data_IF_140829967950
#
_entry.id   IF_140829967950
#
_cell.length_a   1.000
_cell.length_b   1.000
_cell.length_c   1.000
_cell.angle_alpha   90.00
_cell.angle_beta   90.00
_cell.angle_gamma   90.00
#
_symmetry.space_group_name_H-M   'P 1'
#
loop_
_entity.id
_entity.type
_entity.pdbx_description
1 polymer ?
#
# COMPACT_ATOMS: atom_id res chain seq x y z
N UNK A 1 12.31 5.98 -12.55
CA UNK A 1 13.73 7.61 -12.20
C UNK A 1 12.83 8.66 -11.47
N UNK A 2 11.53 8.86 -11.26
CA UNK A 2 11.16 9.69 -10.10
C UNK A 2 11.36 8.95 -8.92
N UNK A 3 11.21 7.72 -8.52
CA UNK A 3 10.78 6.28 -7.72
C UNK A 3 12.01 6.84 -6.53
N UNK A 4 13.23 7.40 -6.99
CA UNK A 4 14.78 7.37 -6.03
C UNK A 4 14.34 8.55 -4.87
N UNK A 5 13.80 9.28 -5.37
CA UNK A 5 13.59 10.76 -4.20
C UNK A 5 12.38 10.69 -3.26
N UNK A 6 11.20 9.81 -3.63
CA UNK A 6 10.02 10.16 -3.57
C UNK A 6 10.31 8.91 -2.38
N UNK A 7 10.54 7.47 -3.06
CA UNK A 7 10.92 6.12 -1.40
C UNK A 7 11.40 6.69 -0.39
N UNK A 8 12.57 7.59 -0.18
CA UNK A 8 12.74 7.42 1.24
C UNK A 8 11.95 8.82 2.18
N UNK A 9 10.95 9.58 1.48
CA UNK A 9 9.93 10.30 1.75
C UNK A 9 8.41 9.78 2.48
N UNK A 10 8.01 8.59 1.55
CA UNK A 10 7.03 7.68 1.77
C UNK A 10 7.87 6.78 2.99
N UNK A 11 8.67 5.71 2.65
CA UNK A 11 9.10 5.20 3.83
C UNK A 11 8.98 5.15 4.84
N UNK A 12 9.45 6.38 5.65
CA UNK A 12 9.40 6.66 6.96
C UNK A 12 7.66 6.75 7.62
N UNK A 13 6.86 7.53 6.76
CA UNK A 13 5.73 7.61 7.04
C UNK A 13 4.52 6.11 6.89
N UNK A 14 5.51 5.30 5.89
CA UNK A 14 4.53 4.20 5.88
C UNK A 14 5.14 2.78 7.25
N UNK A 15 6.50 2.86 7.68
CA UNK A 15 7.55 2.34 8.56
C UNK A 15 6.17 2.36 10.03
N UNK A 16 5.28 2.91 10.54
CA UNK A 16 4.95 2.77 11.56
C UNK A 16 3.42 1.45 11.43
N UNK A 17 2.87 2.12 10.15
CA UNK A 17 1.68 1.16 9.72
C UNK A 17 2.11 0.56 9.00
N UNK A 18 3.31 -0.40 8.56
CA UNK A 18 4.00 -1.63 8.15
C UNK A 18 4.06 -2.41 9.30
N UNK A 19 4.65 -1.85 10.53
CA UNK A 19 4.96 -2.62 11.52
C UNK A 19 3.56 -2.54 12.78
N UNK A 20 2.64 -1.88 12.89
CA UNK A 20 1.20 -2.08 13.01
C UNK A 20 0.65 -3.21 12.08
N UNK A 21 0.70 -2.99 10.88
CA UNK A 21 0.29 -4.56 10.54
C UNK A 21 0.90 -6.17 10.69
N UNK A 22 2.08 -5.91 10.63
CA UNK A 22 2.75 -6.87 10.88
C UNK A 22 2.24 -7.39 12.65
N UNK A 23 2.47 -6.64 13.55
CA UNK A 23 2.05 -6.87 14.59
C UNK A 23 0.93 -7.42 14.91
N UNK A 24 -0.52 -6.70 13.99
CA UNK A 24 -1.35 -7.33 14.08
C UNK A 24 -1.48 -8.63 13.11
N UNK A 25 -0.39 -9.54 12.75
CA UNK A 25 -0.82 -10.42 11.56
C UNK A 25 -1.22 -10.29 10.73
N UNK A 26 -1.77 -8.99 9.72
CA UNK A 26 -1.88 -8.62 8.33
C UNK A 26 -0.73 -8.94 7.56
N UNK A 27 -1.28 -9.92 6.60
CA UNK A 27 0.14 -10.23 5.13
C UNK A 27 -0.27 -9.15 4.37
N UNK A 28 1.12 -9.21 3.79
CA UNK A 28 1.03 -8.06 2.31
C UNK A 28 0.10 -8.82 1.13
N UNK A 29 -0.09 -9.64 0.93
CA UNK A 29 -1.28 -10.23 0.35
C UNK A 29 -2.59 -9.33 0.47
N UNK A 30 -3.15 -9.42 2.32
CA UNK A 30 -4.32 -8.76 2.19
C UNK A 30 -4.26 -7.29 2.20
N UNK A 31 -3.33 -6.56 2.25
CA UNK A 31 -2.92 -5.06 2.08
C UNK A 31 -3.32 -5.23 0.27
N UNK A 32 -2.63 -6.05 -0.90
CA UNK A 32 -2.70 -5.68 -2.05
C UNK A 32 -3.88 -5.91 -2.58
N UNK A 33 -4.89 -7.26 -1.97
CA UNK A 33 -6.37 -7.87 -2.00
C UNK A 33 -7.37 -6.12 -1.76
N UNK A 34 -7.15 -5.90 -0.28
CA UNK A 34 -7.84 -4.44 -0.31
C UNK A 34 -7.95 -3.47 -1.10
N UNK A 35 -6.52 -3.11 -1.39
CA UNK A 35 -5.93 -2.05 -2.09
C UNK A 35 -6.34 -2.33 -3.45
N UNK A 36 -6.60 -3.96 -3.89
CA UNK A 36 -7.26 -3.61 -5.41
C UNK A 36 -8.76 -3.73 -5.45
N UNK A 37 -9.64 -3.97 -4.25
CA UNK A 37 -11.42 -4.10 -4.49
C UNK A 37 -11.06 -2.58 -4.16
N UNK A 38 -10.43 -1.57 -3.33
CA UNK A 38 -10.77 -0.34 -3.52
C UNK A 38 -9.83 1.14 -4.71
N UNK A 39 -9.23 0.27 -5.53
CA UNK A 39 -8.97 0.12 -6.59
C UNK A 39 -10.36 0.06 -7.82
N UNK A 40 -10.85 -1.19 -7.59
CA UNK A 40 -11.89 -1.33 -8.87
C UNK A 40 -13.05 -0.65 -8.54
N UNK A 41 -13.30 -0.03 -6.85
CA UNK A 41 -14.32 1.05 -6.56
C UNK A 41 -14.16 2.85 -7.61
N UNK A 42 -12.88 2.79 -7.86
CA UNK A 42 -12.65 3.72 -9.12
C UNK A 42 -13.30 3.69 -10.01
N UNK A 43 -13.69 2.55 -11.07
CA UNK A 43 -13.85 2.16 -11.94
C UNK A 43 -15.47 2.99 -12.13
N UNK A 44 -16.59 2.51 -11.42
CA UNK A 44 -17.53 2.59 -10.98
C UNK A 44 -18.10 4.16 -10.18
N UNK A 45 -16.51 4.87 -9.68
CA UNK A 45 -16.95 6.07 -9.48
C UNK A 45 -16.81 6.92 -10.53
N UNK A 46 -16.01 7.03 -11.53
CA UNK A 46 -15.73 7.52 -12.97
C UNK A 46 -17.13 6.93 -13.47
N UNK A 47 -17.61 6.19 -13.80
CA UNK A 47 -18.73 6.04 -14.85
C UNK A 47 -19.37 6.82 -14.07
N UNK A 48 -20.26 6.77 -12.77
CA UNK A 48 -20.52 8.08 -12.16
C UNK A 48 -20.35 9.59 -11.80
N UNK A 49 -19.62 9.97 -13.19
CA UNK A 49 -18.60 11.20 -12.90
C UNK A 49 -17.96 11.64 -11.53
N UNK A 50 -18.41 10.50 -10.37
CA UNK A 50 -17.82 11.15 -9.14
C UNK A 50 -16.10 11.26 -9.22
N UNK A 51 -15.34 12.37 -9.97
CA UNK A 51 -13.95 12.77 -10.35
C UNK A 51 -13.66 12.51 -8.93
N UNK A 52 -13.57 13.16 -8.21
CA UNK A 52 -13.25 13.38 -6.85
C UNK A 52 -12.86 12.00 -5.99
N UNK A 53 -14.34 11.31 -6.06
CA UNK A 53 -14.17 10.13 -4.95
C UNK A 53 -13.16 9.27 -5.84
N UNK A 54 -13.48 8.98 -7.21
CA UNK A 54 -12.29 8.29 -7.80
C UNK A 54 -11.05 8.75 -7.85
N UNK A 55 -10.41 9.75 -7.72
CA UNK A 55 -9.55 10.37 -7.22
C UNK A 55 -9.10 9.75 -5.78
N UNK A 56 -9.76 10.04 -4.92
CA UNK A 56 -9.15 9.57 -3.42
C UNK A 56 -9.64 8.04 -3.72
N UNK A 57 -10.05 7.69 -4.56
CA UNK A 57 -9.92 5.93 -4.12
C UNK A 57 -8.52 5.43 -5.10
N UNK A 58 -8.18 5.83 -6.00
CA UNK A 58 -6.83 6.36 -6.56
C UNK A 58 -5.84 6.17 -6.07
N UNK A 59 -6.37 7.23 -5.11
CA UNK A 59 -4.31 7.57 -4.22
C UNK A 59 -4.71 6.25 -3.06
N UNK A 60 -5.97 6.15 -2.22
CA UNK A 60 -5.69 5.18 -1.66
C UNK A 60 -5.27 3.67 -1.66
N UNK A 61 -5.07 3.03 -3.34
CA UNK A 61 -5.27 2.07 -4.00
C UNK A 61 -3.60 2.43 -4.10
N UNK A 62 -2.96 3.18 -4.89
CA UNK A 62 -1.94 3.38 -4.73
C UNK A 62 -0.75 3.60 -3.33
N UNK A 63 -1.47 3.90 -1.93
CA UNK A 63 -0.81 3.77 -0.84
C UNK A 63 -0.98 1.98 -0.87
N UNK A 64 -1.45 1.60 -0.91
CA UNK A 64 -1.93 0.11 -0.53
C UNK A 64 -0.48 -0.51 -0.87
N UNK A 65 -0.62 -0.08 -2.09
CA UNK A 65 0.57 -0.77 -3.08
C UNK A 65 1.72 -0.40 -2.40
N UNK A 66 2.05 0.86 -2.18
CA UNK A 66 3.04 1.09 -1.38
C UNK A 66 3.48 0.33 -0.09
N UNK A 67 2.09 0.26 0.88
CA UNK A 67 2.32 -0.28 1.89
C UNK A 67 2.92 -2.04 1.42
N UNK A 68 2.33 -2.85 1.03
CA UNK A 68 2.30 -3.96 0.62
C UNK A 68 3.81 -3.79 0.26
N UNK A 69 4.37 -3.38 -0.96
CA UNK A 69 5.95 -3.45 -1.33
C UNK A 69 6.74 -3.31 -0.06
N UNK A 70 6.28 -2.18 1.27
CA UNK A 70 7.02 -2.31 2.18
C UNK A 70 6.50 -3.30 3.11
N UNK A 71 6.21 -3.70 3.43
CA UNK A 71 5.78 -4.89 4.36
C UNK A 71 6.41 -5.95 3.14
N UNK A 72 6.58 -6.34 2.43
CA UNK A 72 7.25 -7.69 1.41
C UNK A 72 8.39 -7.24 2.01
N UNK A 73 9.20 -5.98 1.73
CA UNK A 73 10.49 -5.95 2.04
C UNK A 73 10.90 -6.11 3.62
N UNK A 74 10.12 -5.39 4.36
CA UNK A 74 9.97 -5.44 6.27
C UNK A 74 10.00 -7.05 6.92
N UNK A 75 9.06 -7.84 5.84
CA UNK A 75 8.91 -9.10 6.27
C UNK A 75 10.20 -10.05 5.29
N UNK A 76 10.75 -9.73 4.37
CA UNK A 76 11.93 -10.45 3.81
C UNK A 76 13.27 -10.02 4.43
N UNK A 77 13.38 -9.27 5.33
CA UNK A 77 14.27 -8.51 5.87
C UNK A 77 14.45 -9.28 7.17
N UNK A 78 13.02 -9.54 7.57
CA UNK A 78 12.76 -9.74 8.98
C UNK A 78 13.07 -11.89 8.95
N UNK A 79 13.03 -12.03 7.34
CA UNK A 79 12.97 -13.53 7.42
C UNK A 79 14.41 -14.33 6.77
N UNK A 80 15.67 -12.95 6.84
CA UNK A 80 17.05 -13.30 6.37
C UNK A 80 17.61 -13.04 7.84
N UNK A 81 17.11 -13.03 8.72
CA UNK A 81 17.99 -12.70 10.06
C UNK A 81 17.74 -14.06 11.20
N UNK A 82 17.35 -15.35 10.44
CA UNK A 82 16.62 -16.63 11.33
C UNK A 82 17.88 -17.33 10.27
N UNK A 83 19.13 -17.43 10.58
CA UNK A 83 20.13 -18.84 10.01
C UNK A 83 21.52 -18.47 10.28
#
# INVERSE_FOLDING_TARGET
MLDKFITPIIKPLLEPLVVLFYKGGITANQLTVTGFLIGMLALPLIAFELWNAALIAIILNRVFDGLDGALARYAGQSSSAGG
#
